data_IF_546798618798
#
_entry.id   IF_546798618798
#
_cell.length_a   1.000
_cell.length_b   1.000
_cell.length_c   1.000
_cell.angle_alpha   90.00
_cell.angle_beta   90.00
_cell.angle_gamma   90.00
#
_symmetry.space_group_name_H-M   'P 1'
#
loop_
_entity.id
_entity.type
_entity.pdbx_description
1 polymer ?
#
# COMPACT_ATOMS: atom_id res chain seq x y z
N UNK A 1 -27.84 -15.00 -29.49
CA UNK A 1 -28.03 -14.61 -28.04
C UNK A 1 -26.11 -14.84 -27.33
N UNK A 2 -25.56 -15.58 -28.04
CA UNK A 2 -24.38 -15.82 -27.45
C UNK A 2 -23.34 -14.68 -27.55
N UNK A 3 -22.98 -13.93 -28.65
CA UNK A 3 -22.45 -13.08 -29.20
C UNK A 3 -22.41 -11.38 -27.93
N UNK A 4 -23.69 -11.09 -27.97
CA UNK A 4 -23.70 -9.97 -26.92
C UNK A 4 -23.12 -10.00 -25.61
N UNK A 5 -23.50 -11.58 -24.47
CA UNK A 5 -22.74 -11.61 -24.02
C UNK A 5 -21.49 -12.02 -23.58
N UNK A 6 -20.42 -12.20 -24.39
CA UNK A 6 -19.27 -12.60 -24.68
C UNK A 6 -18.58 -10.56 -24.74
N UNK A 7 -19.20 -10.22 -25.55
CA UNK A 7 -18.82 -8.77 -25.96
C UNK A 7 -19.22 -7.34 -24.29
N UNK A 8 -19.94 -7.83 -23.91
CA UNK A 8 -20.21 -7.62 -22.26
C UNK A 8 -19.12 -7.60 -21.21
N UNK A 9 -19.12 -9.18 -21.11
CA UNK A 9 -18.37 -9.68 -20.12
C UNK A 9 -16.43 -8.92 -20.63
N UNK A 10 -16.32 -8.69 -21.99
CA UNK A 10 -14.76 -8.01 -21.91
C UNK A 10 -14.61 -7.00 -21.77
N UNK A 11 -16.06 -5.61 -21.99
CA UNK A 11 -16.03 -4.59 -21.44
C UNK A 11 -16.06 -4.11 -19.80
N UNK A 12 -16.43 -5.39 -19.22
CA UNK A 12 -16.57 -5.21 -17.46
C UNK A 12 -15.20 -5.43 -17.70
N UNK A 13 -14.76 -6.44 -17.67
CA UNK A 13 -13.40 -7.00 -17.22
C UNK A 13 -11.79 -5.83 -18.13
N UNK A 14 -12.39 -5.32 -18.92
CA UNK A 14 -11.47 -3.78 -19.52
C UNK A 14 -12.05 -2.66 -18.44
N UNK A 15 -13.18 -2.12 -17.88
CA UNK A 15 -13.59 -1.18 -17.47
C UNK A 15 -12.79 -1.43 -15.59
N UNK A 16 -13.09 -2.52 -15.38
CA UNK A 16 -12.64 -2.97 -13.86
C UNK A 16 -11.18 -3.00 -13.57
N UNK A 17 -10.26 -3.42 -14.73
CA UNK A 17 -8.68 -3.35 -14.70
C UNK A 17 -8.11 -1.86 -14.91
N UNK A 18 -9.25 -1.34 -15.56
CA UNK A 18 -8.50 0.41 -15.38
C UNK A 18 -9.10 1.13 -14.50
N UNK A 19 -10.29 0.68 -13.59
CA UNK A 19 -10.57 1.29 -12.36
C UNK A 19 -9.25 0.98 -11.30
N UNK A 20 -8.93 -0.18 -11.50
CA UNK A 20 -7.94 -0.83 -10.54
C UNK A 20 -6.59 -0.18 -10.44
N UNK A 21 -6.51 0.20 -11.79
CA UNK A 21 -4.89 0.66 -12.19
C UNK A 21 -4.87 2.24 -11.76
N UNK A 22 -5.83 3.16 -12.31
CA UNK A 22 -6.09 4.54 -11.76
C UNK A 22 -6.44 4.23 -10.07
N UNK A 23 -6.99 3.79 -10.09
CA UNK A 23 -7.28 3.46 -8.37
C UNK A 23 -5.67 3.38 -7.56
N UNK A 24 -4.81 2.35 -7.75
CA UNK A 24 -2.94 1.75 -7.44
C UNK A 24 -2.54 3.40 -7.74
N UNK A 25 -2.93 3.75 -8.96
CA UNK A 25 -1.56 4.65 -9.02
C UNK A 25 -2.11 6.19 -7.85
N UNK A 26 -3.47 6.75 -8.05
CA UNK A 26 -3.53 7.56 -7.17
C UNK A 26 -3.17 7.12 -5.64
N UNK A 27 -3.55 5.96 -5.40
CA UNK A 27 -3.51 5.68 -3.94
C UNK A 27 -1.41 5.71 -3.46
N UNK A 28 -1.19 5.28 -4.74
CA UNK A 28 0.36 5.36 -4.78
C UNK A 28 1.03 6.65 -4.59
N UNK A 29 0.47 7.51 -5.12
CA UNK A 29 1.15 8.77 -5.46
C UNK A 29 0.69 9.54 -3.95
N UNK A 30 -0.28 9.69 -3.98
CA UNK A 30 -1.06 10.91 -2.38
C UNK A 30 -0.49 9.65 -1.23
N UNK A 31 -0.26 8.51 -0.71
CA UNK A 31 -0.30 7.90 0.00
C UNK A 31 1.98 8.22 0.37
N UNK A 32 2.24 7.97 -1.04
CA UNK A 32 4.06 8.30 -0.56
C UNK A 32 4.13 9.92 -0.65
N UNK A 33 3.01 10.94 -0.84
CA UNK A 33 3.40 12.24 -1.01
C UNK A 33 3.16 12.44 1.06
N UNK A 34 1.82 12.20 1.35
CA UNK A 34 1.58 12.34 2.79
C UNK A 34 2.11 11.53 3.61
N UNK A 35 2.91 10.40 3.28
CA UNK A 35 3.69 9.52 4.33
C UNK A 35 4.84 10.43 4.35
N UNK A 36 5.75 10.76 3.25
CA UNK A 36 6.72 11.74 3.10
C UNK A 36 6.79 12.96 3.79
N UNK A 37 5.83 13.86 3.80
CA UNK A 37 5.57 14.48 5.16
C UNK A 37 5.33 14.33 5.97
N UNK A 38 4.80 13.22 6.51
CA UNK A 38 4.63 12.96 8.09
C UNK A 38 5.75 12.66 8.75
N UNK A 39 7.19 12.05 7.96
CA UNK A 39 8.44 11.80 7.99
C UNK A 39 8.86 13.02 8.31
N UNK A 40 9.11 13.78 7.50
CA UNK A 40 9.67 15.15 7.13
C UNK A 40 9.40 15.56 8.44
N UNK A 41 8.09 15.71 9.24
CA UNK A 41 7.99 16.62 10.12
C UNK A 41 7.90 16.17 11.32
N UNK A 42 8.17 14.65 11.81
CA UNK A 42 8.68 14.15 12.46
C UNK A 42 9.83 14.03 12.93
N UNK A 43 10.75 13.72 11.74
CA UNK A 43 12.21 14.37 11.76
C UNK A 43 12.54 16.15 11.73
N UNK A 44 12.11 16.90 11.80
CA UNK A 44 12.59 18.27 11.44
C UNK A 44 11.81 18.64 12.74
N UNK A 45 10.73 18.80 13.35
CA UNK A 45 9.99 18.90 14.60
C UNK A 45 10.69 18.68 15.85
N UNK A 46 11.70 18.71 16.97
CA UNK A 46 11.81 18.45 18.06
C UNK A 46 11.04 18.21 18.90
N UNK A 47 9.74 18.96 19.09
CA UNK A 47 8.46 19.01 19.51
C UNK A 47 7.84 17.66 19.63
N UNK A 48 7.80 17.08 18.48
CA UNK A 48 7.04 16.16 18.23
C UNK A 48 7.83 14.57 18.10
N UNK A 49 8.77 14.92 18.02
CA UNK A 49 9.66 13.71 18.47
C UNK A 49 9.83 13.48 19.46
N UNK A 50 9.88 13.99 20.45
CA UNK A 50 9.48 14.06 22.32
C UNK A 50 8.67 13.53 22.39
N UNK A 51 7.72 13.43 21.84
CA UNK A 51 6.02 12.45 22.33
C UNK A 51 6.49 11.12 21.95
N UNK A 52 5.74 10.34 23.54
CA UNK A 52 6.13 9.20 23.77
C UNK A 52 5.72 8.25 22.47
N UNK A 53 4.42 8.62 21.54
CA UNK A 53 4.21 7.75 20.01
C UNK A 53 5.28 8.06 18.94
N UNK A 54 6.53 9.16 18.67
CA UNK A 54 6.81 9.17 18.01
C UNK A 54 7.90 8.33 16.95
N UNK A 55 7.99 7.08 17.54
CA UNK A 55 8.81 5.92 17.19
C UNK A 55 7.77 5.30 16.83
N UNK A 56 6.28 4.98 16.97
CA UNK A 56 5.36 3.86 16.49
C UNK A 56 4.97 4.61 15.64
N UNK A 57 4.97 6.14 15.44
CA UNK A 57 4.41 6.96 14.43
C UNK A 57 5.51 6.69 13.18
N UNK A 58 6.78 7.19 13.52
CA UNK A 58 7.94 7.14 12.22
C UNK A 58 7.95 5.70 11.62
N UNK A 59 7.75 4.45 12.06
CA UNK A 59 8.14 3.33 11.74
C UNK A 59 6.66 3.27 10.90
N UNK A 60 5.65 3.39 11.47
CA UNK A 60 3.94 3.23 10.70
C UNK A 60 3.80 3.69 9.16
N UNK A 61 4.47 5.32 9.33
CA UNK A 61 4.50 5.93 8.34
C UNK A 61 5.89 5.24 7.08
N UNK A 62 6.71 5.08 7.62
CA UNK A 62 8.31 4.17 6.53
C UNK A 62 7.46 3.00 6.32
N UNK A 63 6.40 2.10 6.84
CA UNK A 63 5.89 0.89 6.49
C UNK A 63 5.20 1.02 5.41
N UNK A 64 3.99 2.12 5.72
CA UNK A 64 3.34 2.65 4.57
C UNK A 64 3.59 3.32 3.76
N UNK A 65 4.94 4.56 3.33
CA UNK A 65 5.54 4.80 2.46
C UNK A 65 6.26 3.47 1.68
N UNK A 66 6.93 2.54 2.07
CA UNK A 66 7.16 1.34 1.36
C UNK A 66 6.37 1.21 0.36
N UNK A 67 4.90 0.70 1.66
CA UNK A 67 4.00 0.05 0.69
C UNK A 67 3.67 0.72 -0.48
N UNK A 68 2.92 2.00 -0.68
CA UNK A 68 3.01 3.00 -1.68
C UNK A 68 3.34 3.42 -2.37
N UNK A 69 5.04 3.38 -2.38
CA UNK A 69 6.00 3.46 -3.41
C UNK A 69 6.48 2.21 -3.91
N UNK A 70 6.07 1.35 -3.28
CA UNK A 70 6.55 0.11 -4.24
C UNK A 70 5.73 -0.45 -4.36
N UNK A 71 4.82 -1.11 -3.51
CA UNK A 71 4.25 -2.36 -3.28
C UNK A 71 2.54 -2.43 -4.30
N UNK A 72 2.26 -0.65 -4.34
CA UNK A 72 1.15 0.12 -5.36
C UNK A 72 1.60 0.03 -6.60
N UNK A 73 2.39 0.43 -6.99
CA UNK A 73 3.17 0.37 -8.60
C UNK A 73 3.19 -0.83 -8.92
N UNK A 74 4.20 -1.59 -8.32
CA UNK A 74 3.64 -3.21 -8.83
C UNK A 74 2.40 -3.85 -8.96
N UNK A 75 1.59 -3.42 -8.20
CA UNK A 75 0.27 -3.82 -7.89
C UNK A 75 -0.82 -3.36 -9.32
N UNK A 76 -0.02 -1.77 -9.64
CA UNK A 76 -0.80 -1.10 -10.70
C UNK A 76 -0.18 -1.89 -12.47
N UNK A 77 1.00 -2.07 -12.12
CA UNK A 77 1.71 -3.18 -13.44
C UNK A 77 1.37 -4.19 -13.60
N UNK A 78 0.67 -4.89 -12.69
CA UNK A 78 0.05 -6.16 -12.31
C UNK A 78 -1.18 -6.27 -13.29
N UNK A 79 -2.21 -5.18 -12.94
CA UNK A 79 -3.16 -5.09 -13.13
C UNK A 79 -3.42 -4.48 -15.12
N UNK A 80 -2.46 -3.74 -15.22
CA UNK A 80 -2.38 -3.44 -16.69
C UNK A 80 -1.55 -4.54 -17.47
N UNK A 81 -1.10 -5.28 -17.26
CA UNK A 81 0.09 -5.75 -18.04
C UNK A 81 -0.74 -7.21 -18.37
N UNK A 82 -1.80 -7.84 -17.68
CA UNK A 82 -2.17 -9.07 -17.46
C UNK A 82 -1.11 -9.96 -17.48
N UNK A 83 -0.54 -10.79 -16.56
CA UNK A 83 0.44 -11.66 -16.63
C UNK A 83 1.44 -11.88 -17.71
N UNK A 84 1.71 -10.92 -18.46
CA UNK A 84 2.52 -10.65 -19.18
C UNK A 84 3.96 -10.15 -18.79
N UNK A 85 3.64 -9.27 -17.58
CA UNK A 85 5.24 -8.94 -16.44
C UNK A 85 5.93 -10.25 -16.06
N UNK A 86 4.83 -10.73 -15.40
CA UNK A 86 5.29 -11.78 -14.61
C UNK A 86 6.34 -13.43 -15.62
N UNK A 87 5.96 -13.59 -16.84
CA UNK A 87 6.37 -14.48 -17.88
C UNK A 87 7.93 -14.30 -18.36
N UNK A 88 8.22 -12.95 -18.12
CA UNK A 88 9.86 -12.62 -17.71
C UNK A 88 10.28 -12.81 -16.87
N UNK A 89 9.95 -12.61 -15.41
CA UNK A 89 10.25 -12.81 -13.97
C UNK A 89 10.63 -13.96 -13.89
N UNK A 90 11.21 -14.47 -13.19
CA UNK A 90 11.80 -15.78 -12.67
C UNK A 90 10.45 -16.43 -11.68
N UNK A 91 9.88 -17.55 -11.70
CA UNK A 91 8.76 -17.99 -11.22
C UNK A 91 8.93 -17.81 -9.16
N UNK A 92 10.14 -17.15 -9.12
CA UNK A 92 10.18 -17.12 -7.63
C UNK A 92 9.87 -15.28 -7.47
N UNK A 93 10.02 -14.55 -8.05
CA UNK A 93 9.66 -13.33 -8.51
C UNK A 93 8.25 -12.97 -7.69
N UNK A 94 7.24 -13.65 -8.80
CA UNK A 94 6.28 -13.62 -8.04
C UNK A 94 6.22 -13.75 -6.49
N UNK A 95 6.20 -14.85 -6.35
CA UNK A 95 6.17 -15.34 -4.87
C UNK A 95 7.29 -14.57 -3.78
N UNK A 96 8.28 -13.84 -4.18
CA UNK A 96 8.63 -12.92 -3.61
C UNK A 96 8.23 -11.79 -3.18
N UNK A 97 7.19 -10.70 -4.32
CA UNK A 97 6.69 -10.19 -4.32
C UNK A 97 5.19 -10.34 -3.03
N UNK A 98 4.81 -11.35 -3.19
CA UNK A 98 3.96 -11.68 -2.48
C UNK A 98 3.93 -11.95 -0.69
N UNK A 99 5.18 -12.00 -0.97
CA UNK A 99 5.98 -12.29 0.58
C UNK A 99 5.64 -10.97 1.45
N UNK A 100 6.64 -10.35 0.05
CA UNK A 100 6.79 -8.59 0.88
C UNK A 100 5.54 -7.92 1.23
N UNK A 101 4.64 -7.84 0.10
CA UNK A 101 2.91 -7.14 0.37
C UNK A 101 2.76 -7.95 1.48
N UNK A 102 2.28 -9.01 1.43
CA UNK A 102 2.17 -9.97 3.05
C UNK A 102 2.49 -9.27 4.46
N UNK A 103 3.54 -9.50 4.13
CA UNK A 103 4.66 -8.90 5.27
C UNK A 103 4.52 -7.12 5.52
N UNK A 104 4.10 -6.34 4.55
CA UNK A 104 4.19 -5.15 5.07
C UNK A 104 2.97 -4.86 5.39
N UNK A 105 1.81 -5.63 4.97
CA UNK A 105 0.55 -5.13 5.46
C UNK A 105 0.16 -5.74 6.66
N UNK A 106 0.63 -7.02 6.87
CA UNK A 106 0.79 -7.43 8.29
C UNK A 106 1.55 -6.41 9.62
N UNK A 107 2.88 -5.94 9.11
CA UNK A 107 3.31 -5.15 10.06
C UNK A 107 2.82 -3.76 10.10
N UNK A 108 2.10 -3.43 9.05
CA UNK A 108 1.28 -1.85 9.18
C UNK A 108 -0.28 -2.04 9.95
N UNK A 109 -0.35 -3.40 9.76
CA UNK A 109 -1.62 -3.87 10.76
C UNK A 109 -1.25 -3.81 12.33
N UNK A 110 -0.10 -4.63 12.44
CA UNK A 110 0.53 -4.85 14.16
C UNK A 110 1.07 -3.19 14.86
N UNK A 111 1.24 -2.34 14.10
CA UNK A 111 2.05 -0.98 14.58
C UNK A 111 0.41 -0.19 14.86
N UNK A 112 -0.58 -0.61 13.90
CA UNK A 112 -1.57 0.21 13.80
C UNK A 112 -2.35 -0.41 15.66
N UNK A 113 -2.49 -1.38 15.76
CA UNK A 113 -2.84 -2.00 17.35
C UNK A 113 -1.97 -1.42 18.32
N UNK A 114 -0.53 -1.52 18.11
CA UNK A 114 0.24 -1.15 19.19
C UNK A 114 0.00 0.20 19.31
N UNK A 115 -0.24 1.34 18.33
CA UNK A 115 -0.47 2.56 18.47
C UNK A 115 -2.08 2.75 19.48
N UNK A 116 -3.20 1.69 18.82
CA UNK A 116 -4.46 1.96 19.57
C UNK A 116 -4.26 1.63 20.93
N UNK A 117 -3.64 0.72 21.46
CA UNK A 117 -3.04 0.06 22.86
C UNK A 117 -2.30 1.02 23.38
N UNK A 118 -1.41 1.88 22.62
CA UNK A 118 -0.81 3.14 23.65
C UNK A 118 -2.23 4.45 23.89
N UNK A 119 -2.51 4.76 23.10
CA UNK A 119 -3.66 5.85 22.84
C UNK A 119 -5.19 5.35 23.97
N UNK A 120 -5.21 3.58 24.23
CA UNK A 120 -5.97 3.51 25.29
C UNK A 120 -5.21 3.49 26.84
N UNK A 121 -4.26 3.20 26.52
CA UNK A 121 -3.48 3.38 27.81
C UNK A 121 -3.48 4.53 28.13
N UNK A 122 -3.24 5.29 27.63
CA UNK A 122 -2.57 6.89 27.58
C UNK A 122 -4.17 7.63 28.75
N UNK A 123 -5.43 7.03 27.89
CA UNK A 123 -7.04 7.85 28.10
C UNK A 123 -7.05 7.30 29.41
N UNK A 124 -6.82 6.01 29.99
CA UNK A 124 -7.12 5.53 31.42
C UNK A 124 -6.20 5.99 32.74
N UNK A 125 -5.19 6.96 32.31
CA UNK A 125 -4.30 6.87 33.29
C UNK A 125 -4.25 8.49 33.75
#
# INVERSE_FOLDING_TARGET
>A
MTETTNKTSILIGEASSTFGVVGAITCSVLGTLLNLLVLIVILTRAKVRRYNASPLMFYHSLSLLTFSALCLPVAAMRFYFRDNIFKHLPEKGCSYFSMVFFANLAVTNWIVCMVSLNHFLVAFR
#
